data_IF_787685045660
#
_entry.id   IF_787685045660
#
_cell.length_a   1.000
_cell.length_b   1.000
_cell.length_c   1.000
_cell.angle_alpha   90.00
_cell.angle_beta   90.00
_cell.angle_gamma   90.00
#
_symmetry.space_group_name_H-M   'P 1'
#
loop_
_entity.id
_entity.type
_entity.pdbx_description
1 polymer ?
#
# COMPACT_ATOMS: atom_id res chain seq x y z
N UNK A 1 -16.53 -5.37 17.37
CA UNK A 1 -16.41 -4.21 17.62
C UNK A 1 -15.01 -3.65 16.37
N UNK A 2 -16.13 -3.73 15.25
CA UNK A 2 -14.52 -2.73 14.60
C UNK A 2 -13.83 -1.74 15.04
N UNK A 3 -12.71 -2.24 15.24
CA UNK A 3 -11.01 -1.39 15.37
C UNK A 3 -11.29 -0.15 14.60
N UNK A 4 -11.86 0.68 14.56
CA UNK A 4 -11.48 2.21 14.12
C UNK A 4 -10.36 2.63 14.53
N UNK A 5 -8.93 2.62 14.32
CA UNK A 5 -8.00 3.86 14.63
C UNK A 5 -6.68 3.00 14.18
N UNK A 6 -6.42 2.24 14.15
CA UNK A 6 -5.05 1.22 13.89
C UNK A 6 -4.46 1.69 12.73
N UNK A 7 -5.48 1.59 11.85
CA UNK A 7 -4.63 1.94 10.04
C UNK A 7 -4.37 3.72 10.40
N UNK A 8 -5.23 4.66 11.00
CA UNK A 8 -5.02 6.25 11.14
C UNK A 8 -3.42 5.60 12.09
N UNK A 9 -3.03 5.54 13.28
CA UNK A 9 -2.01 5.34 14.25
C UNK A 9 -0.74 5.18 13.10
N UNK A 10 -0.66 3.80 12.34
CA UNK A 10 0.28 3.30 11.38
C UNK A 10 0.55 4.51 10.36
N UNK A 11 -0.71 4.98 9.63
CA UNK A 11 -0.23 6.43 8.70
C UNK A 11 0.69 7.19 9.40
N UNK A 12 0.26 7.60 10.53
CA UNK A 12 0.84 8.83 10.83
C UNK A 12 2.32 8.31 11.36
N UNK A 13 2.77 7.46 11.92
CA UNK A 13 4.33 7.00 11.90
C UNK A 13 4.82 6.98 10.61
N UNK A 14 4.03 6.08 9.48
CA UNK A 14 5.18 6.44 8.34
C UNK A 14 5.05 7.88 7.89
N UNK A 15 4.63 8.52 7.99
CA UNK A 15 4.50 9.56 7.75
C UNK A 15 6.06 10.40 8.27
N UNK A 16 6.21 10.43 9.79
CA UNK A 16 6.44 10.45 10.83
C UNK A 16 8.03 10.58 10.23
N UNK A 17 7.88 9.00 9.29
CA UNK A 17 9.53 8.59 9.24
C UNK A 17 9.68 9.06 8.14
N UNK A 18 9.10 9.76 7.26
CA UNK A 18 9.67 10.25 5.88
C UNK A 18 9.18 9.48 4.86
N UNK A 19 8.46 7.94 5.00
CA UNK A 19 7.92 7.44 4.05
C UNK A 19 7.53 7.70 2.75
N UNK A 20 8.16 7.79 1.45
CA UNK A 20 7.56 8.65 0.25
C UNK A 20 6.43 7.63 -1.01
N UNK A 21 6.82 6.07 -0.24
CA UNK A 21 5.90 5.42 -1.10
C UNK A 21 5.44 4.10 -0.63
N UNK A 22 4.24 3.42 -0.39
CA UNK A 22 3.54 2.52 0.21
C UNK A 22 3.39 1.40 -1.18
N UNK A 23 3.72 -0.09 -0.60
CA UNK A 23 3.87 -1.07 -1.66
C UNK A 23 2.69 -1.97 -0.94
N UNK A 24 1.40 -2.59 -1.81
CA UNK A 24 0.25 -3.37 -0.93
C UNK A 24 -0.43 -4.24 -1.63
N UNK A 25 -1.01 -5.03 -1.79
CA UNK A 25 -2.16 -5.76 -2.68
C UNK A 25 -3.35 -4.92 -2.43
N UNK A 26 -3.69 -4.30 -1.43
CA UNK A 26 -4.83 -3.08 -1.57
C UNK A 26 -5.09 -2.58 -0.09
N UNK A 27 -6.02 -1.48 -0.53
CA UNK A 27 -5.84 -0.26 1.00
C UNK A 27 -7.30 0.43 0.72
N UNK A 28 -8.25 0.19 2.01
CA UNK A 28 -9.24 0.57 2.40
C UNK A 28 -9.27 2.34 1.97
N UNK A 29 -10.30 2.76 1.58
CA UNK A 29 -11.35 4.28 1.46
C UNK A 29 -10.14 5.18 2.46
N UNK A 30 -10.11 4.80 3.61
CA UNK A 30 -9.83 5.86 4.60
C UNK A 30 -8.25 5.75 4.51
N UNK A 31 -7.32 4.74 4.59
CA UNK A 31 -5.96 4.69 4.72
C UNK A 31 -5.66 5.43 3.28
N UNK A 32 -6.06 4.94 2.06
CA UNK A 32 -5.90 5.65 0.75
C UNK A 32 -5.89 7.17 0.65
N UNK A 33 -6.81 7.44 0.90
CA UNK A 33 -6.82 9.34 1.27
C UNK A 33 -5.76 10.22 1.83
N UNK A 34 -5.81 9.22 3.28
CA UNK A 34 -4.70 9.76 4.28
C UNK A 34 -2.99 9.78 3.78
N UNK A 35 -2.65 8.63 2.97
CA UNK A 35 -1.50 8.79 2.70
C UNK A 35 -1.40 9.24 1.64
N UNK A 36 -2.34 9.69 0.79
CA UNK A 36 -2.34 10.53 -0.58
C UNK A 36 -2.35 12.04 0.31
N UNK A 37 -3.31 12.70 1.07
CA UNK A 37 -2.82 14.12 1.59
C UNK A 37 -1.69 13.70 1.85
N UNK A 38 -1.05 12.95 2.86
CA UNK A 38 0.52 12.77 3.17
C UNK A 38 1.66 13.04 1.95
N UNK A 39 1.47 12.90 0.84
CA UNK A 39 2.17 13.00 -0.46
C UNK A 39 2.83 11.68 -0.51
N UNK A 40 1.95 10.48 0.34
CA UNK A 40 2.66 8.86 0.32
C UNK A 40 2.14 8.69 -0.96
N UNK A 41 2.63 8.48 -2.11
CA UNK A 41 2.49 7.21 -3.03
C UNK A 41 2.10 6.01 -2.85
N UNK A 42 1.11 5.15 -3.08
CA UNK A 42 0.54 3.86 -3.20
C UNK A 42 0.70 3.19 -4.21
N UNK A 43 1.49 1.77 -4.28
CA UNK A 43 1.56 1.10 -5.60
C UNK A 43 0.89 -0.58 -5.37
N UNK A 44 0.24 -0.76 -6.14
CA UNK A 44 -0.52 -2.15 -6.02
C UNK A 44 0.58 -2.92 -6.90
N UNK A 45 1.08 -4.33 -5.82
CA UNK A 45 1.29 -5.19 -6.08
C UNK A 45 0.61 -6.22 -6.57
N UNK A 46 0.98 -7.69 -7.34
CA UNK A 46 0.16 -8.30 -7.62
C UNK A 46 1.07 -9.89 -7.51
N UNK A 47 -0.07 -10.69 -6.80
CA UNK A 47 0.80 -12.02 -6.05
C UNK A 47 0.92 -12.51 -7.93
N UNK A 48 1.71 -13.57 -7.88
CA UNK A 48 2.03 -14.25 -9.34
C UNK A 48 1.45 -15.72 -9.12
N UNK A 49 0.35 -15.94 -10.42
CA UNK A 49 -0.11 -16.64 -10.77
C UNK A 49 -0.09 -17.82 -9.74
N UNK A 50 -1.15 -18.52 -8.63
CA UNK A 50 -1.03 -19.78 -8.30
C UNK A 50 0.14 -19.55 -6.84
N UNK A 51 0.35 -18.71 -6.20
CA UNK A 51 1.06 -18.11 -5.12
C UNK A 51 -0.16 -17.41 -4.10
N UNK A 52 0.06 -17.94 -3.09
CA UNK A 52 -0.78 -16.76 -2.12
C UNK A 52 0.20 -15.72 -0.89
N UNK A 53 1.11 -15.46 -1.55
CA UNK A 53 2.36 -14.54 -1.03
C UNK A 53 2.72 -13.85 -1.72
N UNK A 54 3.57 -12.91 -1.81
CA UNK A 54 4.63 -12.12 -1.79
C UNK A 54 5.53 -11.67 -1.32
N UNK A 55 7.09 -11.67 -1.56
CA UNK A 55 8.10 -11.81 -1.11
C UNK A 55 8.44 -10.35 -0.93
N UNK A 56 9.11 -9.72 0.06
CA UNK A 56 9.65 -8.24 -0.03
C UNK A 56 10.36 -8.27 -1.45
N UNK A 57 11.04 -8.98 -1.73
CA UNK A 57 12.15 -9.08 -3.33
C UNK A 57 11.39 -8.88 -4.23
N UNK A 58 10.35 -9.74 -4.36
CA UNK A 58 9.32 -9.43 -5.51
C UNK A 58 8.55 -8.27 -5.58
N UNK A 59 7.57 -7.83 -4.60
CA UNK A 59 7.29 -6.40 -4.72
C UNK A 59 8.47 -5.15 -4.84
N UNK A 60 9.73 -5.40 -4.66
CA UNK A 60 10.89 -4.28 -4.94
C UNK A 60 10.95 -4.48 -6.43
N UNK A 61 10.93 -5.92 -6.86
CA UNK A 61 11.45 -5.76 -8.53
C UNK A 61 10.74 -5.21 -9.09
N UNK A 62 9.33 -5.00 -8.73
CA UNK A 62 7.60 -5.08 -9.54
C UNK A 62 8.00 -3.53 -9.33
N UNK A 63 8.25 -3.10 -8.40
CA UNK A 63 8.44 -1.36 -8.37
C UNK A 63 9.51 -1.01 -9.40
N UNK A 64 10.48 -1.65 -8.94
CA UNK A 64 11.79 -0.96 -9.90
C UNK A 64 11.45 -1.17 -11.20
N UNK A 65 10.68 -2.68 -11.75
CA UNK A 65 10.71 -2.92 -13.27
C UNK A 65 9.61 -1.92 -14.08
N UNK A 66 8.72 -1.39 -13.01
CA UNK A 66 7.78 -0.29 -13.78
C UNK A 66 6.23 -1.86 -13.65
N UNK A 67 6.56 -2.75 -13.04
CA UNK A 67 4.98 -3.59 -13.15
C UNK A 67 3.89 -3.09 -11.95
N UNK A 68 4.55 -2.16 -10.96
CA UNK A 68 3.86 -1.60 -9.89
C UNK A 68 3.15 -0.19 -10.27
N UNK A 69 1.54 -0.34 -10.29
CA UNK A 69 0.92 0.22 -10.58
C UNK A 69 0.69 1.74 -9.56
N UNK A 70 1.03 2.66 -9.99
CA UNK A 70 0.58 3.82 -8.83
C UNK A 70 -0.78 3.96 -8.91
N UNK A 71 -1.49 3.51 -7.44
CA UNK A 71 -2.97 3.76 -7.49
C UNK A 71 -3.76 5.02 -7.13
N UNK A 72 -4.48 5.02 -8.68
CA UNK A 72 -5.73 5.99 -8.51
C UNK A 72 -6.84 5.99 -7.40
N UNK A 73 -6.65 5.16 -6.81
CA UNK A 73 -8.11 4.87 -6.49
C UNK A 73 -8.43 3.87 -5.34
N UNK A 74 -9.14 3.74 -4.30
CA UNK A 74 -8.62 2.83 -3.24
C UNK A 74 -9.33 1.14 -3.50
N UNK A 75 -8.36 0.31 -3.19
CA UNK A 75 -8.99 -1.08 -3.84
C UNK A 75 -8.53 -2.23 -2.60
N UNK A 76 -9.65 -2.68 -2.29
CA UNK A 76 -9.58 -3.95 -0.79
C UNK A 76 -9.08 -4.65 -1.87
N UNK A 77 -8.10 -5.72 -1.13
CA UNK A 77 -7.94 -7.03 -1.59
C UNK A 77 -8.98 -7.88 -0.71
N UNK A 78 -9.37 -9.02 -1.22
CA UNK A 78 -10.35 -10.31 -1.16
C UNK A 78 -9.75 -10.64 -0.04
#
# INVERSE_FOLDING_TARGET
THERGRGVRLIDELAKRGVEAVLTLGIGYGAFYRLKALGVKVYYVSLSPGKGTLTLAEALEALTSGKAEEAAEPREAD
#
